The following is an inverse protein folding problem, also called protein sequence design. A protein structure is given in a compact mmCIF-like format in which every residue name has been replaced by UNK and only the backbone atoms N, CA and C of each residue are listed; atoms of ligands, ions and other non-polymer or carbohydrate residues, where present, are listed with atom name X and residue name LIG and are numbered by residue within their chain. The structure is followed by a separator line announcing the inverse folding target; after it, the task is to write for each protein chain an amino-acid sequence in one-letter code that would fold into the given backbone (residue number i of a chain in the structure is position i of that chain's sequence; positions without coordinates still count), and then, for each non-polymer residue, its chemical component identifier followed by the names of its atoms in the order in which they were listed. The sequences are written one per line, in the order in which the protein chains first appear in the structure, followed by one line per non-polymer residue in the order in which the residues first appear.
data_IF_857100977759
#
_entry.id   IF_857100977759
#
_cell.length_a   1.000
_cell.length_b   1.000
_cell.length_c   1.000
_cell.angle_alpha   90.00
_cell.angle_beta   90.00
_cell.angle_gamma   90.00
#
_symmetry.space_group_name_H-M   'P 1'
#
loop_
_entity.id
_entity.type
_entity.pdbx_description
1 polymer ?
#
# COMPACT_ATOMS: atom_id res chain seq x y z
N UNK A 1 -10.90 2.23 -14.38
CA UNK A 1 -11.86 2.08 -14.08
C UNK A 1 -12.51 0.47 -13.11
N UNK A 2 -11.53 0.57 -11.63
CA UNK A 2 -10.76 -0.56 -11.07
C UNK A 2 -11.10 0.28 -9.83
N UNK A 3 -12.07 -0.32 -8.89
CA UNK A 3 -12.04 -0.58 -7.40
C UNK A 3 -11.94 0.28 -6.65
N UNK A 4 -13.22 0.94 -5.99
CA UNK A 4 -13.84 1.80 -5.31
C UNK A 4 -13.56 0.94 -3.44
N UNK A 5 -12.34 0.95 -2.97
CA UNK A 5 -11.94 0.77 -1.89
C UNK A 5 -12.75 0.55 -0.71
N UNK A 6 -13.18 -0.80 0.17
CA UNK A 6 -14.19 -0.52 0.88
C UNK A 6 -14.28 -0.15 2.19
N UNK A 7 -14.90 0.74 2.20
CA UNK A 7 -14.69 2.02 3.72
C UNK A 7 -15.60 0.36 4.30
N UNK A 8 -15.08 -0.24 4.96
CA UNK A 8 -15.69 -1.04 5.98
C UNK A 8 -15.92 -0.35 7.38
N UNK A 9 -17.04 -0.17 7.89
CA UNK A 9 -17.79 0.66 9.56
C UNK A 9 -17.95 -1.15 9.91
N UNK A 10 -17.03 -0.96 10.92
CA UNK A 10 -17.06 -1.71 11.88
C UNK A 10 -18.31 -1.53 13.29
N UNK A 11 -19.09 -2.71 13.20
CA UNK A 11 -19.66 -2.53 14.19
C UNK A 11 -20.20 -3.93 15.11
N UNK A 12 -19.45 -3.91 16.41
CA UNK A 12 -19.01 -4.44 17.25
C UNK A 12 -20.30 -5.83 17.61
N UNK A 13 -19.98 -7.02 17.62
CA UNK A 13 -20.22 -8.31 17.86
C UNK A 13 -19.41 -9.11 18.68
N UNK A 14 -19.77 -9.44 20.12
CA UNK A 14 -19.51 -10.00 20.92
C UNK A 14 -19.64 -11.52 20.52
N UNK A 15 -18.59 -12.63 20.92
CA UNK A 15 -18.87 -13.97 21.50
C UNK A 15 -17.68 -14.73 21.82
N UNK A 16 -17.11 -15.40 22.46
CA UNK A 16 -16.90 -16.34 23.63
C UNK A 16 -16.08 -17.65 23.15
N UNK A 17 -14.71 -17.69 23.25
CA UNK A 17 -14.25 -19.03 23.27
C UNK A 17 -14.59 -20.24 24.05
N UNK A 18 -14.28 -21.68 23.74
CA UNK A 18 -13.71 -22.18 24.70
C UNK A 18 -12.57 -23.33 24.75
N UNK A 19 -11.74 -23.02 25.68
CA UNK A 19 -10.63 -24.03 25.61
C UNK A 19 -10.72 -25.43 25.38
N UNK A 20 -9.51 -26.19 24.87
CA UNK A 20 -9.71 -27.43 25.69
C UNK A 20 -7.91 -28.02 25.21
N UNK A 21 -7.29 -28.74 26.04
CA UNK A 21 -5.99 -29.36 26.74
C UNK A 21 -5.66 -30.85 26.17
N UNK A 22 -4.74 -31.61 26.03
CA UNK A 22 -4.03 -32.55 26.43
C UNK A 22 -4.56 -33.66 25.27
N UNK A 23 -3.57 -34.52 24.83
CA UNK A 23 -2.22 -34.87 25.67
C UNK A 23 -1.39 -35.68 24.47
N UNK A 24 0.09 -36.02 24.67
CA UNK A 24 0.79 -36.90 24.60
C UNK A 24 1.15 -38.61 23.87
N UNK A 25 2.69 -38.61 23.60
CA UNK A 25 3.38 -39.27 23.48
C UNK A 25 3.20 -41.03 22.38
N UNK A 26 4.25 -40.91 21.79
CA UNK A 26 4.60 -42.26 21.18
C UNK A 26 6.34 -42.64 20.84
N UNK A 27 6.83 -43.18 21.79
CA UNK A 27 8.49 -43.58 21.06
C UNK A 27 8.66 -44.36 20.35
N UNK A 28 9.25 -44.56 19.54
CA UNK A 28 10.32 -46.31 18.96
C UNK A 28 11.29 -46.29 18.72
N UNK A 29 12.32 -46.36 19.16
CA UNK A 29 13.31 -47.30 19.31
C UNK A 29 14.02 -48.12 18.05
N UNK A 30 15.66 -47.64 18.73
CA UNK A 30 16.79 -47.86 17.87
C UNK A 30 17.14 -49.07 17.84
N UNK A 31 17.92 -49.75 16.82
CA UNK A 31 18.55 -50.70 17.18
C UNK A 31 20.20 -50.75 16.38
N UNK A 32 21.08 -51.30 17.04
CA UNK A 32 22.33 -51.04 17.35
C UNK A 32 23.05 -52.02 16.40
N UNK A 33 24.01 -51.83 15.22
CA UNK A 33 24.69 -52.74 14.46
C UNK A 33 25.90 -52.63 13.84
N UNK A 34 26.95 -52.93 14.71
CA UNK A 34 28.26 -53.30 13.90
C UNK A 34 29.34 -52.27 13.48
N UNK A 35 30.54 -52.23 14.09
CA UNK A 35 31.67 -51.58 14.28
C UNK A 35 32.06 -52.21 12.75
N UNK A 36 33.19 -51.03 12.40
CA UNK A 36 34.67 -51.47 11.20
C UNK A 36 34.04 -52.10 10.08
N UNK A 37 34.54 -51.41 8.97
CA UNK A 37 35.40 -51.33 7.85
C UNK A 37 35.26 -49.92 7.35
N UNK A 38 36.07 -49.52 6.19
CA UNK A 38 36.48 -48.79 5.63
C UNK A 38 36.74 -47.22 6.15
N UNK A 39 38.37 -47.20 6.51
CA UNK A 39 39.01 -45.87 6.19
C UNK A 39 39.59 -45.34 5.30
N UNK A 40 39.23 -45.67 3.80
CA UNK A 40 39.53 -45.68 2.76
C UNK A 40 38.35 -44.58 1.78
N UNK A 41 37.15 -44.36 2.74
CA UNK A 41 35.74 -43.72 2.01
C UNK A 41 35.81 -42.24 2.34
N UNK A 42 36.58 -41.57 3.06
CA UNK A 42 36.52 -40.62 4.13
C UNK A 42 37.14 -39.47 3.07
N UNK A 43 38.14 -39.58 2.60
CA UNK A 43 38.78 -38.94 1.49
C UNK A 43 37.96 -38.38 0.54
N UNK A 44 37.41 -39.51 -0.52
CA UNK A 44 36.32 -39.46 -1.44
C UNK A 44 35.03 -38.59 -1.24
N UNK A 45 34.64 -39.03 -0.03
CA UNK A 45 33.22 -38.30 0.41
C UNK A 45 33.50 -36.82 0.60
N UNK A 46 34.22 -36.82 1.26
CA UNK A 46 34.59 -34.89 1.85
C UNK A 46 35.28 -34.21 0.39
N UNK A 47 35.39 -34.78 -0.52
CA UNK A 47 35.89 -34.26 -1.80
C UNK A 47 34.09 -33.87 -2.61
N UNK A 48 33.36 -34.86 -2.56
CA UNK A 48 32.00 -34.89 -2.74
C UNK A 48 31.08 -33.54 -2.51
N UNK A 49 31.38 -33.46 -1.26
CA UNK A 49 30.28 -32.50 -0.72
C UNK A 49 31.07 -31.35 -0.58
N UNK A 50 32.17 -30.80 -0.67
CA UNK A 50 33.26 -29.47 -1.05
C UNK A 50 32.81 -29.06 -2.89
N UNK A 51 32.86 -30.23 -3.56
CA UNK A 51 32.01 -30.17 -5.05
C UNK A 51 30.63 -29.58 -5.08
N UNK A 52 29.96 -30.71 -4.39
CA UNK A 52 28.12 -30.11 -4.50
C UNK A 52 28.00 -28.77 -3.67
N UNK A 53 28.99 -28.20 -3.03
CA UNK A 53 28.95 -26.91 -2.21
C UNK A 53 29.34 -25.81 -3.29
N UNK A 54 30.36 -25.90 -3.72
CA UNK A 54 31.15 -24.87 -5.05
C UNK A 54 30.29 -24.80 -6.61
N UNK A 55 29.33 -25.82 -6.76
CA UNK A 55 28.49 -25.85 -7.92
C UNK A 55 27.15 -25.41 -7.88
N UNK A 56 26.86 -25.61 -6.20
CA UNK A 56 25.40 -24.88 -6.10
C UNK A 56 25.61 -23.50 -5.88
N UNK A 57 27.00 -22.33 -5.19
CA UNK A 57 27.41 -21.43 -5.24
C UNK A 57 27.56 -20.27 -6.64
N UNK A 58 27.74 -21.32 -7.78
CA UNK A 58 27.88 -20.42 -8.93
C UNK A 58 26.79 -20.51 -9.59
N UNK A 59 26.17 -21.34 -9.60
CA UNK A 59 24.57 -21.92 -9.90
C UNK A 59 23.62 -20.57 -9.85
N UNK A 60 23.31 -20.19 -8.36
CA UNK A 60 22.69 -19.16 -7.92
C UNK A 60 23.30 -17.75 -8.34
N UNK A 61 24.63 -17.42 -8.57
CA UNK A 61 25.90 -16.60 -9.27
C UNK A 61 24.94 -15.94 -10.30
N UNK A 62 24.95 -17.27 -11.48
CA UNK A 62 24.79 -16.79 -12.76
C UNK A 62 23.10 -16.81 -12.66
N UNK A 63 22.27 -17.04 -11.97
CA UNK A 63 20.73 -16.85 -11.86
C UNK A 63 20.98 -15.41 -11.61
N UNK A 64 21.37 -15.14 -10.40
CA UNK A 64 21.25 -13.15 -10.30
C UNK A 64 22.01 -12.35 -11.35
N UNK A 65 23.44 -13.47 -12.19
CA UNK A 65 23.68 -12.01 -12.97
C UNK A 65 22.85 -12.14 -14.28
N UNK A 66 22.41 -13.27 -14.76
CA UNK A 66 21.28 -13.37 -15.77
C UNK A 66 19.91 -12.22 -15.29
N UNK A 67 19.49 -12.41 -13.84
CA UNK A 67 18.00 -11.40 -14.23
C UNK A 67 18.67 -10.34 -13.78
N UNK A 68 19.79 -9.70 -13.34
CA UNK A 68 20.73 -8.40 -13.30
C UNK A 68 20.41 -7.86 -15.02
N UNK A 69 21.14 -8.48 -15.85
CA UNK A 69 21.06 -8.44 -17.40
C UNK A 69 19.67 -8.08 -17.93
N UNK A 70 18.79 -8.97 -17.31
CA UNK A 70 17.43 -9.11 -18.11
C UNK A 70 16.77 -7.82 -17.59
N UNK A 71 16.95 -7.36 -16.36
CA UNK A 71 16.37 -6.19 -15.60
C UNK A 71 16.87 -4.79 -16.19
N UNK A 72 18.14 -4.85 -16.85
CA UNK A 72 19.47 -3.79 -17.45
C UNK A 72 18.61 -3.44 -18.90
N UNK A 73 17.69 -4.75 -19.83
CA UNK A 73 17.39 -4.79 -20.78
C UNK A 73 15.98 -4.04 -21.01
N UNK A 74 15.42 -4.15 -19.82
CA UNK A 74 13.68 -3.91 -19.58
C UNK A 74 13.68 -2.49 -19.09
N UNK A 75 14.77 -1.90 -17.91
CA UNK A 75 15.35 -0.24 -18.02
C UNK A 75 15.77 0.02 -18.78
N UNK A 76 16.63 -0.37 -19.32
CA UNK A 76 16.96 0.41 -20.74
C UNK A 76 15.73 0.70 -21.87
N UNK A 77 14.69 -0.10 -22.23
CA UNK A 77 13.66 0.34 -22.86
C UNK A 77 12.65 1.46 -22.02
N UNK A 78 12.57 1.25 -20.71
CA UNK A 78 12.10 2.25 -20.40
C UNK A 78 12.82 3.67 -19.95
N UNK A 79 13.86 3.57 -19.93
CA UNK A 79 15.05 4.76 -20.20
C UNK A 79 14.77 5.32 -21.28
N UNK A 80 15.03 4.77 -22.67
CA UNK A 80 14.79 5.16 -23.61
C UNK A 80 13.30 6.17 -24.39
N UNK A 81 12.22 6.09 -23.36
CA UNK A 81 10.77 5.98 -23.20
C UNK A 81 10.95 7.42 -22.70
N UNK A 82 11.54 7.90 -21.51
CA UNK A 82 11.95 9.20 -20.78
C UNK A 82 12.14 10.55 -21.95
N UNK A 83 11.65 11.53 -21.64
CA UNK A 83 11.83 12.93 -22.28
C UNK A 83 12.49 13.78 -21.64
N UNK A 84 13.88 14.18 -22.35
CA UNK A 84 14.45 14.89 -22.07
C UNK A 84 16.28 14.79 -22.30
N UNK A 85 17.16 15.69 -22.37
CA UNK A 85 18.22 16.03 -22.57
C UNK A 85 18.93 14.89 -21.36
N UNK A 86 19.67 14.09 -21.27
CA UNK A 86 19.97 12.40 -20.70
C UNK A 86 21.51 12.28 -20.58
N UNK A 87 21.96 12.36 -19.60
CA UNK A 87 23.11 11.34 -19.10
C UNK A 87 22.91 9.98 -19.48
N UNK A 88 24.00 9.51 -19.76
CA UNK A 88 23.59 8.17 -20.31
C UNK A 88 22.85 7.13 -19.20
N UNK A 89 22.51 5.95 -19.81
CA UNK A 89 21.62 5.00 -18.82
C UNK A 89 22.94 4.49 -17.67
N UNK A 90 23.67 4.19 -18.15
CA UNK A 90 24.88 4.01 -17.14
C UNK A 90 25.15 4.96 -15.93
N UNK A 91 24.99 6.52 -16.50
CA UNK A 91 25.46 7.64 -15.22
C UNK A 91 23.83 7.00 -14.68
N UNK A 92 22.55 6.97 -15.26
CA UNK A 92 21.14 7.30 -14.96
C UNK A 92 21.12 6.01 -13.91
N UNK A 93 21.31 5.23 -14.44
CA UNK A 93 20.95 3.19 -13.42
C UNK A 93 22.80 2.74 -13.48
N UNK A 94 23.88 3.36 -12.49
CA UNK A 94 24.62 2.50 -12.42
C UNK A 94 24.41 1.03 -11.71
N UNK A 95 25.28 0.19 -12.25
CA UNK A 95 25.47 -1.13 -11.78
C UNK A 95 24.56 -1.51 -10.69
N UNK A 96 25.29 -1.11 -9.68
CA UNK A 96 25.26 -1.36 -8.09
C UNK A 96 23.63 -0.69 -7.71
N UNK A 97 22.86 0.37 -8.31
CA UNK A 97 21.75 0.72 -7.86
C UNK A 97 21.04 -0.58 -8.33
N UNK A 98 20.99 -0.94 -9.89
CA UNK A 98 20.70 -1.81 -10.52
C UNK A 98 20.47 -3.18 -9.99
N UNK A 99 21.33 -4.05 -9.08
CA UNK A 99 22.13 -5.10 -8.51
C UNK A 99 20.91 -4.76 -7.42
N UNK A 100 20.79 -3.80 -6.52
CA UNK A 100 20.52 -3.10 -5.11
C UNK A 100 18.65 -3.48 -6.21
N UNK A 101 18.31 -3.13 -6.80
CA UNK A 101 16.72 -3.35 -7.80
C UNK A 101 16.28 -4.61 -7.40
N UNK A 102 17.17 -5.52 -8.10
CA UNK A 102 16.78 -6.82 -8.34
C UNK A 102 16.98 -7.90 -7.03
N UNK A 103 17.87 -7.49 -5.77
CA UNK A 103 17.79 -7.45 -4.60
C UNK A 103 16.59 -7.08 -3.99
N UNK A 104 15.95 -5.77 -3.56
CA UNK A 104 14.78 -5.57 -3.84
C UNK A 104 13.67 -6.57 -3.94
N UNK A 105 13.53 -7.12 -5.31
CA UNK A 105 12.81 -7.63 -6.08
C UNK A 105 12.54 -9.38 -5.20
N UNK A 106 13.94 -9.58 -5.35
CA UNK A 106 14.04 -10.89 -4.37
C UNK A 106 14.16 -11.15 -2.91
N UNK A 107 14.02 -9.87 -2.05
CA UNK A 107 13.54 -9.60 -0.71
C UNK A 107 11.98 -9.75 -0.23
N UNK A 108 11.34 -8.88 -1.23
CA UNK A 108 9.96 -9.23 -1.45
C UNK A 108 9.19 -10.53 -1.77
N UNK A 109 9.89 -11.52 -2.56
CA UNK A 109 9.84 -12.75 -3.11
C UNK A 109 9.62 -13.24 -1.37
N UNK A 110 10.97 -13.13 -0.79
CA UNK A 110 10.98 -13.86 0.05
C UNK A 110 10.03 -13.42 1.38
N UNK A 111 9.52 -12.15 1.68
CA UNK A 111 8.90 -11.61 2.48
C UNK A 111 7.70 -11.87 2.20
N UNK A 112 7.04 -12.47 1.23
CA UNK A 112 6.04 -12.54 0.49
C UNK A 112 5.52 -14.14 1.04
N UNK A 113 6.71 -15.20 0.35
CA UNK A 113 6.42 -16.46 0.94
C UNK A 113 6.51 -16.69 2.78
N UNK A 114 7.95 -16.13 3.08
CA UNK A 114 7.79 -16.36 4.56
C UNK A 114 6.57 -15.56 5.74
N UNK A 115 6.22 -14.43 5.34
CA UNK A 115 4.89 -13.72 5.80
C UNK A 115 3.77 -14.26 5.99
N UNK A 116 3.14 -14.39 4.21
CA UNK A 116 1.81 -14.80 4.12
C UNK A 116 1.96 -16.37 3.23
N UNK A 117 3.29 -17.23 3.41
CA UNK A 117 2.76 -18.28 2.99
C UNK A 117 3.04 -18.81 1.21
N UNK A 118 3.11 -17.78 0.52
CA UNK A 118 2.44 -17.65 -0.61
C UNK A 118 3.87 -17.76 -1.38
N UNK A 119 4.03 -19.16 -2.10
CA UNK A 119 5.06 -19.26 -3.10
C UNK A 119 4.87 -18.93 -4.50
N UNK A 120 5.49 -18.11 -5.37
CA UNK A 120 4.85 -17.62 -7.08
C UNK A 120 4.99 -19.27 -7.57
N UNK A 121 4.04 -19.90 -7.62
CA UNK A 121 3.69 -21.07 -8.93
C UNK A 121 3.79 -20.89 -10.17
N UNK A 122 4.17 -21.45 -10.75
CA UNK A 122 4.14 -21.22 -12.46
C UNK A 122 2.91 -20.56 -13.50
N UNK A 123 1.81 -21.57 -12.30
CA UNK A 123 0.24 -21.19 -12.75
C UNK A 123 0.04 -19.77 -12.60
N UNK A 124 0.25 -19.39 -11.30
CA UNK A 124 0.17 -17.84 -10.47
C UNK A 124 0.74 -17.05 -11.93
N UNK A 125 2.28 -17.15 -12.54
CA UNK A 125 3.19 -16.38 -13.13
C UNK A 125 2.43 -16.12 -14.68
N UNK A 126 2.07 -17.38 -15.03
CA UNK A 126 0.98 -17.62 -16.79
C UNK A 126 0.07 -16.53 -16.10
N UNK A 127 -1.02 -17.00 -15.06
CA UNK A 127 -1.80 -15.88 -15.12
C UNK A 127 -1.53 -14.36 -14.84
N UNK A 128 -0.24 -13.65 -14.38
CA UNK A 128 -0.20 -12.48 -14.63
C UNK A 128 0.45 -12.24 -15.66
N UNK A 129 1.37 -13.11 -16.66
CA UNK A 129 1.97 -12.86 -17.87
C UNK A 129 0.50 -12.57 -18.49
N UNK A 130 -0.56 -13.44 -18.52
CA UNK A 130 -2.10 -13.30 -19.40
C UNK A 130 -2.60 -11.66 -18.62
N UNK A 131 -3.12 -11.42 -17.78
CA UNK A 131 -3.37 -10.51 -17.40
C UNK A 131 -2.21 -9.05 -18.18
N UNK A 132 -1.11 -8.69 -17.88
CA UNK A 132 0.10 -8.25 -18.37
C UNK A 132 -0.55 -7.83 -20.21
N UNK A 133 -0.41 -8.84 -20.78
CA UNK A 133 -1.09 -9.01 -22.16
C UNK A 133 -2.06 -8.25 -22.34
N UNK A 134 -3.33 -8.40 -21.23
CA UNK A 134 -4.56 -8.20 -22.18
C UNK A 134 -4.83 -6.57 -21.19
N UNK A 135 -4.11 -6.32 -20.18
CA UNK A 135 -4.53 -5.38 -19.55
C UNK A 135 -3.63 -4.09 -19.74
N UNK A 136 -2.42 -4.23 -20.60
CA UNK A 136 -1.69 -2.84 -20.87
C UNK A 136 -2.46 -1.78 -21.80
N UNK A 137 -1.88 -0.86 -21.43
CA UNK A 137 -2.21 0.65 -22.35
C UNK A 137 -0.88 0.77 -23.16
N UNK A 138 0.09 -0.12 -23.06
CA UNK A 138 0.97 0.64 -24.01
C UNK A 138 1.62 -0.75 -24.75
N UNK A 139 1.14 -1.13 -25.68
CA UNK A 139 1.02 -2.51 -25.49
C UNK A 139 2.75 -2.62 -27.13
N UNK A 140 2.89 -1.12 -27.80
CA UNK A 140 4.43 -0.91 -28.15
C UNK A 140 5.50 -1.23 -27.02
N UNK A 141 5.18 -0.62 -26.33
CA UNK A 141 6.25 -0.01 -25.22
C UNK A 141 6.54 -1.44 -24.55
N UNK A 142 5.48 -2.60 -24.91
CA UNK A 142 5.09 -4.27 -24.49
C UNK A 142 6.22 -5.06 -24.77
N UNK A 143 6.06 -4.59 -26.37
CA UNK A 143 6.36 -5.43 -27.39
C UNK A 143 8.23 -5.28 -27.11
N UNK A 144 8.34 -3.55 -27.34
CA UNK A 144 9.67 -3.63 -26.95
C UNK A 144 10.74 -4.16 -26.00
N UNK A 145 9.83 -4.44 -24.78
CA UNK A 145 10.35 -5.19 -23.81
C UNK A 145 10.67 -5.98 -24.13
N UNK A 146 9.51 -6.73 -24.86
CA UNK A 146 9.86 -8.23 -24.63
C UNK A 146 10.73 -8.32 -26.06
N UNK A 147 11.14 -8.16 -26.86
CA UNK A 147 12.12 -8.19 -28.15
C UNK A 147 13.49 -7.84 -27.49
N UNK A 148 13.53 -6.74 -26.33
CA UNK A 148 15.17 -6.43 -25.34
C UNK A 148 15.70 -7.91 -24.97
N UNK A 149 14.40 -8.86 -23.85
CA UNK A 149 14.38 -9.92 -23.43
C UNK A 149 14.59 -11.29 -24.58
N UNK A 150 14.78 -10.87 -26.03
CA UNK A 150 14.96 -12.12 -26.84
C UNK A 150 13.43 -12.39 -27.17
N UNK A 151 12.40 -12.06 -27.23
CA UNK A 151 11.13 -12.70 -27.09
C UNK A 151 11.20 -13.83 -26.39
N UNK A 152 11.81 -14.28 -25.57
CA UNK A 152 11.49 -15.55 -25.03
C UNK A 152 10.27 -15.50 -23.70
N UNK A 153 9.58 -16.20 -23.54
CA UNK A 153 8.51 -16.43 -22.83
C UNK A 153 8.94 -16.32 -21.52
N UNK A 154 10.03 -17.33 -21.06
CA UNK A 154 10.54 -17.39 -19.48
C UNK A 154 11.52 -16.40 -18.91
N UNK A 155 12.33 -15.35 -19.81
CA UNK A 155 12.82 -14.40 -19.09
C UNK A 155 11.81 -13.24 -19.18
N UNK A 156 10.36 -13.05 -19.88
CA UNK A 156 9.57 -12.36 -19.49
C UNK A 156 8.72 -11.91 -18.35
N UNK A 157 8.59 -13.84 -18.37
CA UNK A 157 7.73 -14.01 -17.02
C UNK A 157 8.49 -13.73 -15.86
N UNK A 158 9.78 -14.34 -15.76
CA UNK A 158 10.70 -14.16 -14.78
C UNK A 158 11.20 -12.54 -14.53
N UNK A 159 11.91 -12.14 -15.33
CA UNK A 159 12.30 -10.88 -15.19
C UNK A 159 11.27 -9.50 -15.05
N UNK A 160 10.54 -9.78 -15.61
CA UNK A 160 9.69 -8.75 -15.80
C UNK A 160 7.95 -8.89 -15.14
N UNK A 161 7.15 -9.85 -15.51
CA UNK A 161 6.06 -10.59 -14.95
C UNK A 161 6.05 -10.58 -13.08
N UNK A 162 7.05 -11.32 -12.69
CA UNK A 162 7.14 -12.10 -11.52
C UNK A 162 7.44 -11.03 -10.34
N UNK A 163 8.49 -9.81 -10.53
CA UNK A 163 8.29 -8.90 -9.80
C UNK A 163 7.12 -7.99 -9.57
N UNK A 164 6.17 -7.76 -10.92
CA UNK A 164 5.29 -7.23 -10.54
C UNK A 164 4.14 -8.10 -9.84
N UNK A 165 4.14 -9.14 -9.91
CA UNK A 165 3.07 -10.02 -9.07
C UNK A 165 3.14 -9.94 -7.86
N UNK A 166 4.67 -9.99 -7.64
CA UNK A 166 5.03 -10.28 -6.40
C UNK A 166 4.84 -9.29 -5.15
N UNK A 167 4.58 -7.68 -5.91
CA UNK A 167 4.19 -6.23 -5.42
C UNK A 167 3.15 -6.38 -5.32
N UNK A 168 2.49 -6.86 -6.23
CA UNK A 168 0.66 -6.77 -6.15
C UNK A 168 0.17 -7.46 -5.01
N UNK A 169 0.78 -9.22 -4.98
CA UNK A 169 0.17 -9.74 -3.67
C UNK A 169 0.87 -9.25 -2.37
N UNK A 170 2.38 -8.88 -2.46
CA UNK A 170 2.21 -8.57 -0.95
C UNK A 170 1.01 -7.11 -0.61
N UNK A 171 0.83 -5.92 -1.69
CA UNK A 171 -0.05 -4.92 -1.32
C UNK A 171 -1.21 -5.19 -0.79
N UNK A 172 -1.41 -6.63 -1.90
CA UNK A 172 -2.79 -6.69 -1.80
C UNK A 172 -2.91 -7.43 -0.11
N UNK A 173 -2.19 -8.20 0.04
CA UNK A 173 -1.79 -9.22 1.85
C UNK A 173 -1.93 -8.15 2.92
N UNK A 174 -0.62 -7.06 2.33
CA UNK A 174 -0.53 -6.16 3.94
C UNK A 174 -1.67 -4.78 4.07
N UNK A 175 -2.72 -4.99 2.54
CA UNK A 175 -3.44 -4.17 2.81
C UNK A 175 -4.84 -4.69 3.56
N UNK A 176 -5.19 -6.13 3.28
CA UNK A 176 -5.63 -6.81 4.29
C UNK A 176 -5.39 -7.35 5.19
N UNK A 177 -4.53 -7.45 5.97
CA UNK A 177 -3.95 -8.07 7.22
C UNK A 177 -4.69 -7.41 8.09
N UNK A 178 -5.31 -8.17 8.46
CA UNK A 178 -6.55 -7.62 10.08
C UNK A 178 -5.78 -7.92 11.28
N UNK A 179 -5.00 -8.85 11.60
CA UNK A 179 -4.07 -8.99 12.44
C UNK A 179 -3.08 -7.98 12.65
N UNK A 180 -2.23 -7.55 11.26
CA UNK A 180 -1.46 -6.11 11.35
C UNK A 180 -2.29 -5.06 11.85
N UNK A 181 -3.23 -4.82 11.60
CA UNK A 181 -4.09 -3.76 11.86
C UNK A 181 -4.32 -3.52 12.87
N UNK A 182 -4.57 -4.85 13.91
CA UNK A 182 -5.68 -4.80 15.09
C UNK A 182 -5.28 -3.83 15.78
N UNK A 183 -3.48 -3.78 16.22
CA UNK A 183 -3.51 -3.12 17.53
C UNK A 183 -3.74 -1.29 17.16
N UNK A 184 -3.38 -1.04 15.73
CA UNK A 184 -4.45 0.42 15.55
C UNK A 184 -5.38 0.48 15.90
N UNK A 185 -6.69 -0.38 14.90
CA UNK A 185 -7.35 -0.48 14.92
C UNK A 185 -7.92 -1.00 16.55
N UNK A 186 -7.72 -1.27 17.50
CA UNK A 186 -8.24 -1.77 18.46
C UNK A 186 -7.98 -0.08 19.38
N UNK A 187 -7.08 0.55 19.49
CA UNK A 187 -6.61 1.97 20.06
C UNK A 187 -8.08 2.95 19.68
N UNK A 188 -7.90 3.15 18.10
CA UNK A 188 -9.18 3.72 17.97
C UNK A 188 -10.18 3.37 18.31
N UNK A 189 -10.82 2.05 18.42
CA UNK A 189 -11.87 1.89 19.36
C UNK A 189 -11.64 2.13 20.63
N UNK A 190 -10.84 1.98 21.59
CA UNK A 190 -11.00 2.70 22.74
C UNK A 190 -11.12 3.94 23.01
N UNK A 191 -10.78 4.97 22.23
CA UNK A 191 -10.64 6.17 21.85
C UNK A 191 -12.47 6.57 21.53
N UNK A 192 -12.94 5.83 20.63
CA UNK A 192 -14.25 6.02 20.41
C UNK A 192 -15.04 5.83 21.55
N UNK A 193 -14.50 4.58 22.41
CA UNK A 193 -15.26 4.00 23.56
C UNK A 193 -15.25 4.83 24.73
N UNK A 194 -14.32 5.52 24.87
CA UNK A 194 -13.82 6.84 25.81
C UNK A 194 -14.89 7.86 25.68
N UNK A 195 -14.76 8.33 24.50
CA UNK A 195 -15.60 9.13 24.13
C UNK A 195 -17.25 8.96 24.17
N UNK A 196 -17.75 7.90 23.65
CA UNK A 196 -19.57 7.68 23.80
C UNK A 196 -19.54 7.30 25.43
N UNK A 197 -18.96 7.07 26.29
CA UNK A 197 -18.94 7.12 28.07
C UNK A 197 -18.97 8.24 28.52
N UNK A 198 -18.26 9.37 27.75
CA UNK A 198 -18.19 10.67 28.22
C UNK A 198 -19.32 11.32 28.03
N UNK A 199 -19.94 11.00 26.76
CA UNK A 199 -21.03 11.47 26.10
C UNK A 199 -22.25 11.29 26.75
N UNK A 200 -22.03 9.74 27.67
CA UNK A 200 -23.71 8.90 28.15
C UNK A 200 -23.52 9.48 29.44
N UNK A 201 -22.25 9.96 30.35
CA UNK A 201 -22.01 10.71 31.54
C UNK A 201 -22.66 12.41 30.82
N UNK A 202 -23.32 12.50 29.85
CA UNK A 202 -23.34 14.10 29.50
C UNK A 202 -22.20 15.39 29.56
N UNK A 203 -21.48 14.58 29.02
CA UNK A 203 -19.88 15.31 28.17
C UNK A 203 -20.85 16.22 27.29
N UNK A 204 -20.72 17.65 26.83
CA UNK A 204 -20.92 18.41 25.84
C UNK A 204 -20.14 17.95 24.96
N UNK A 205 -20.30 19.08 23.35
CA UNK A 205 -19.88 18.91 22.29
C UNK A 205 -18.53 19.51 22.31
N UNK A 206 -18.07 20.62 23.08
CA UNK A 206 -16.85 21.10 23.50
C UNK A 206 -16.16 20.20 24.50
N UNK A 207 -16.60 19.28 25.08
CA UNK A 207 -16.27 18.76 26.36
C UNK A 207 -15.39 17.37 25.47
N UNK A 208 -16.33 16.73 24.75
CA UNK A 208 -15.93 15.47 23.60
C UNK A 208 -14.53 15.94 22.94
N UNK A 209 -14.48 17.53 22.54
CA UNK A 209 -13.42 17.57 21.49
C UNK A 209 -12.38 18.17 22.31
N UNK A 210 -12.72 18.82 23.13
CA UNK A 210 -11.16 19.19 24.30
C UNK A 210 -10.59 17.66 24.97
N UNK A 211 -11.73 16.68 25.06
CA UNK A 211 -10.78 14.83 25.10
C UNK A 211 -10.20 14.76 24.16
N UNK A 212 -10.91 14.70 23.09
CA UNK A 212 -10.25 14.47 21.44
C UNK A 212 -8.96 15.18 21.49
N UNK A 213 -8.81 16.03 21.35
CA UNK A 213 -7.62 16.90 21.07
C UNK A 213 -6.57 16.85 22.39
N UNK A 214 -6.92 16.63 23.51
CA UNK A 214 -5.64 16.62 24.49
C UNK A 214 -5.53 14.98 24.59
N UNK A 215 -5.76 14.09 23.92
CA UNK A 215 -5.59 12.98 24.03
C UNK A 215 -5.05 12.40 22.30
N UNK A 216 -4.78 13.56 21.49
CA UNK A 216 -3.94 12.68 20.28
C UNK A 216 -3.63 14.07 19.20
N UNK A 217 -3.04 14.97 20.36
CA UNK A 217 -2.19 15.93 19.81
C UNK A 217 -1.57 16.23 18.10
N UNK A 218 -2.15 16.91 17.80
CA UNK A 218 -1.53 16.76 15.92
C UNK A 218 -2.09 15.76 15.01
N UNK A 219 -3.15 15.18 15.77
CA UNK A 219 -3.50 14.02 14.71
C UNK A 219 -5.63 14.70 14.18
N UNK A 220 -5.72 15.81 14.65
CA UNK A 220 -7.13 15.68 15.00
C UNK A 220 -7.24 16.83 13.91
N UNK A 221 -8.01 16.92 13.19
CA UNK A 221 -8.25 18.21 12.18
C UNK A 221 -9.97 18.60 12.20
N UNK A 222 -10.09 19.62 12.37
CA UNK A 222 -11.34 20.48 12.48
C UNK A 222 -11.20 20.70 10.55
N UNK A 223 -12.94 20.19 10.29
CA UNK A 223 -13.75 20.17 9.11
C UNK A 223 -14.70 21.39 8.87
N UNK A 224 -15.31 21.73 8.42
CA UNK A 224 -16.89 22.55 7.98
C UNK A 224 -16.99 22.23 6.34
N UNK A 225 -18.00 21.06 6.33
CA UNK A 225 -18.62 20.90 5.16
C UNK A 225 -19.86 21.54 4.61
N UNK A 226 -20.00 21.93 3.84
CA UNK A 226 -21.19 22.89 3.28
C UNK A 226 -22.14 21.35 2.90
N UNK A 227 -23.63 21.35 3.29
CA UNK A 227 -24.37 20.71 2.79
C UNK A 227 -25.23 20.56 1.51
N UNK A 228 -25.06 21.96 1.25
CA UNK A 228 -25.91 22.38 0.05
C UNK A 228 -25.14 22.16 -1.16
N UNK A 229 -25.56 22.04 -2.39
CA UNK A 229 -24.76 21.51 -3.35
C UNK A 229 -23.94 22.27 -4.06
N UNK A 230 -22.35 21.82 -4.77
CA UNK A 230 -21.16 22.80 -5.36
C UNK A 230 -22.45 23.69 -6.06
N UNK A 231 -22.45 25.01 -6.36
CA UNK A 231 -22.51 25.98 -7.11
C UNK A 231 -21.43 25.29 -8.70
N UNK A 232 -22.25 25.23 -9.50
CA UNK A 232 -21.51 24.90 -10.74
C UNK A 232 -20.89 25.98 -10.76
N UNK A 233 -19.44 25.25 -11.18
CA UNK A 233 -18.42 26.52 -11.29
C UNK A 233 -18.47 27.35 -12.87
N UNK A 234 -19.25 28.74 -12.68
CA UNK A 234 -19.36 29.28 -13.60
C UNK A 234 -17.69 29.83 -14.38
N UNK A 235 -17.22 28.67 -15.04
CA UNK A 235 -15.95 29.45 -14.99
C UNK A 235 -16.16 30.89 -16.17
N UNK A 236 -16.80 31.89 -15.84
CA UNK A 236 -16.71 32.86 -15.59
C UNK A 236 -15.75 33.62 -15.77
N UNK A 237 -15.13 34.33 -16.84
CA UNK A 237 -13.81 35.01 -16.21
C UNK A 237 -13.83 35.74 -15.23
N UNK A 238 -12.96 35.65 -14.16
CA UNK A 238 -12.74 36.77 -13.56
C UNK A 238 -12.65 38.42 -14.40
N UNK A 239 -12.79 39.02 -13.07
CA UNK A 239 -12.71 40.83 -14.04
C UNK A 239 -11.35 41.06 -14.23
N UNK A 240 -10.85 40.59 -13.32
CA UNK A 240 -9.02 40.42 -13.57
C UNK A 240 -8.70 39.91 -15.11
N UNK A 241 -9.35 38.84 -15.24
CA UNK A 241 -8.93 37.68 -16.57
C UNK A 241 -9.78 38.73 -17.61
N UNK A 242 -10.58 39.60 -17.93
CA UNK A 242 -11.09 40.18 -18.56
C UNK A 242 -10.93 41.21 -19.19
N UNK A 243 -9.89 41.88 -18.05
CA UNK A 243 -9.33 42.91 -17.88
C UNK A 243 -7.84 43.04 -18.43
N UNK A 244 -7.21 41.49 -18.60
CA UNK A 244 -5.97 40.66 -18.89
C UNK A 244 -5.98 40.71 -20.34
N UNK A 245 -7.30 40.24 -20.49
CA UNK A 245 -7.21 40.04 -22.35
C UNK A 245 -7.75 41.18 -22.95
N UNK A 246 -8.36 42.00 -22.12
CA UNK A 246 -8.69 43.29 -22.53
C UNK A 246 -6.91 44.02 -22.91
N UNK A 247 -6.23 43.76 -22.48
CA UNK A 247 -4.68 44.58 -22.49
C UNK A 247 -3.63 43.85 -22.93
N UNK A 248 -3.77 42.53 -23.39
CA UNK A 248 -2.72 42.04 -23.61
C UNK A 248 -3.17 40.91 -25.03
N UNK A 249 -4.47 40.81 -24.98
CA UNK A 249 -5.24 40.78 -26.49
C UNK A 249 -5.73 39.09 -26.10
N UNK A 250 -6.95 38.51 -26.87
CA UNK A 250 -7.78 37.64 -26.47
C UNK A 250 -7.65 35.94 -25.93
N UNK A 251 -5.72 35.74 -26.73
CA UNK A 251 -5.17 34.62 -26.60
C UNK A 251 -4.31 35.07 -25.33
N UNK A 252 -4.58 35.99 -24.25
CA UNK A 252 -3.64 35.41 -23.22
C UNK A 252 -4.01 34.62 -22.28
N UNK A 253 -2.98 33.54 -21.71
CA UNK A 253 -3.41 33.24 -20.66
C UNK A 253 -3.22 33.54 -19.51
N UNK A 254 -3.23 33.51 -18.55
CA UNK A 254 -2.77 33.26 -17.09
C UNK A 254 -2.10 32.42 -16.70
N UNK A 255 -0.52 32.38 -16.85
CA UNK A 255 0.06 30.71 -16.29
C UNK A 255 0.17 30.53 -15.21
N UNK A 256 -0.42 32.28 -14.28
CA UNK A 256 -0.01 31.81 -12.67
C UNK A 256 -0.96 33.22 -12.50
N UNK A 257 -2.16 33.18 -12.13
CA UNK A 257 -2.44 34.44 -11.24
C UNK A 257 -1.91 34.50 -9.67
N UNK A 258 -1.80 35.99 -9.58
CA UNK A 258 -1.42 36.59 -8.12
C UNK A 258 -2.84 35.66 -7.21
N UNK A 259 -2.12 35.08 -5.99
CA UNK A 259 -2.77 34.51 -5.22
C UNK A 259 -4.03 35.59 -4.59
N UNK A 260 -5.03 36.05 -5.42
CA UNK A 260 -5.73 36.63 -4.76
C UNK A 260 -5.85 36.18 -3.03
N UNK A 261 -6.87 37.06 -2.07
CA UNK A 261 -7.01 36.74 -0.68
C UNK A 261 -7.38 35.50 -0.85
N UNK A 262 -6.61 34.27 -0.26
CA UNK A 262 -7.01 32.73 -0.49
C UNK A 262 -8.80 32.76 0.05
N UNK A 263 -9.26 32.43 -1.24
CA UNK A 263 -10.61 32.18 -1.74
C UNK A 263 -10.77 31.51 -0.10
N UNK A 264 -11.89 31.48 0.66
CA UNK A 264 -12.18 30.48 1.77
C UNK A 264 -12.13 29.18 1.12
N UNK A 265 -11.38 28.02 1.31
CA UNK A 265 -11.56 26.73 0.53
C UNK A 265 -12.74 26.44 1.33
N UNK A 266 -13.90 26.26 0.58
CA UNK A 266 -15.43 25.65 0.74
C UNK A 266 -15.02 24.30 0.36
N UNK A 267 -15.35 23.72 1.94
CA UNK A 267 -15.18 21.92 1.57
C UNK A 267 -17.03 22.19 1.64
N UNK A 268 -17.28 20.60 0.30
CA UNK A 268 -18.80 20.07 0.45
C UNK A 268 -18.64 18.70 0.40
N UNK A 269 -19.69 18.62 1.28
CA UNK A 269 -20.04 17.52 1.71
C UNK A 269 -20.11 16.08 0.78
N UNK A 270 -20.64 16.05 -0.43
CA UNK A 270 -20.49 15.36 -1.77
C UNK A 270 -19.22 15.25 -2.12
N UNK A 271 -18.56 16.00 -2.07
CA UNK A 271 -17.14 15.18 -2.31
C UNK A 271 -16.11 14.36 -1.65
N UNK A 272 -17.03 14.08 -0.64
CA UNK A 272 -16.21 13.02 0.18
C UNK A 272 -16.74 11.09 -0.42
N UNK A 273 -16.07 10.52 -0.10
CA UNK A 273 -16.38 8.97 -0.58
C UNK A 273 -17.67 8.80 -0.77
N UNK A 274 -18.72 7.98 -1.36
CA UNK A 274 -20.18 7.93 -1.74
C UNK A 274 -20.16 6.96 -0.22
N UNK A 275 -19.47 5.95 0.20
CA UNK A 275 -19.42 5.17 1.14
C UNK A 275 -19.27 6.09 2.61
N UNK A 276 -18.15 6.73 2.89
CA UNK A 276 -17.85 7.76 3.71
C UNK A 276 -19.38 8.81 4.04
N UNK A 277 -19.81 9.01 3.17
CA UNK A 277 -20.95 10.29 2.84
C UNK A 277 -22.32 9.42 3.80
N UNK A 278 -22.41 8.32 3.74
CA UNK A 278 -23.60 7.49 4.27
C UNK A 278 -23.22 7.28 5.37
N UNK A 279 -22.14 6.97 5.82
CA UNK A 279 -21.86 6.52 7.23
C UNK A 279 -22.15 7.87 8.32
N UNK A 280 -21.46 9.09 7.72
CA UNK A 280 -21.53 10.29 8.40
C UNK A 280 -23.04 10.62 8.32
N UNK A 281 -23.44 10.72 6.96
CA UNK A 281 -25.14 11.23 7.09
C UNK A 281 -25.40 9.94 8.19
N UNK A 282 -25.51 8.95 8.23
CA UNK A 282 -26.30 8.11 9.25
C UNK A 282 -26.29 8.60 10.72
N UNK A 283 -24.55 8.68 11.18
CA UNK A 283 -23.90 8.78 12.45
C UNK A 283 -24.41 9.98 13.56
N UNK A 284 -24.28 10.81 12.32
CA UNK A 284 -23.69 12.16 12.40
C UNK A 284 -24.86 13.78 12.82
N UNK A 285 -25.64 13.49 13.68
CA UNK A 285 -26.77 13.91 13.31
C UNK A 285 -27.09 14.88 14.59
N UNK A 286 -26.60 15.04 15.38
CA UNK A 286 -26.26 16.07 16.61
C UNK A 286 -25.29 16.29 17.21
N UNK A 287 -24.97 17.58 17.58
CA UNK A 287 -23.79 17.72 18.43
C UNK A 287 -22.85 16.64 19.28
N UNK A 288 -21.77 16.13 19.15
CA UNK A 288 -21.45 15.45 20.60
C UNK A 288 -21.64 13.88 19.77
N UNK A 289 -22.36 13.96 18.40
CA UNK A 289 -22.19 12.39 17.81
C UNK A 289 -21.25 12.23 17.60
N UNK A 290 -20.42 11.02 17.92
CA UNK A 290 -19.23 10.12 17.39
C UNK A 290 -19.67 8.98 16.13
N UNK A 291 -19.02 8.81 15.40
CA UNK A 291 -19.03 8.22 13.94
C UNK A 291 -18.29 6.42 14.80
N UNK A 292 -18.83 5.71 13.79
CA UNK A 292 -17.93 4.25 14.14
C UNK A 292 -16.90 4.67 13.83
N UNK A 293 -15.01 3.85 13.87
CA UNK A 293 -13.95 3.58 13.84
C UNK A 293 -14.09 3.09 11.95
N UNK A 294 -13.80 4.62 11.26
CA UNK A 294 -13.99 3.79 9.59
C UNK A 294 -12.11 3.46 9.43
N UNK A 295 -12.51 2.42 8.93
CA UNK A 295 -10.92 2.22 8.34
C UNK A 295 -10.57 2.61 7.08
N UNK A 296 -10.21 2.94 6.15
CA UNK A 296 -9.14 3.28 4.98
C UNK A 296 -8.38 3.05 4.91
N UNK A 297 -7.56 3.08 3.48
CA UNK A 297 -6.09 2.30 3.20
C UNK A 297 -4.78 2.90 4.11
N UNK A 298 -5.17 4.38 4.16
CA UNK A 298 -3.58 5.13 4.82
C UNK A 298 -4.45 5.39 6.32
N UNK A 299 -5.25 4.49 6.92
CA UNK A 299 -5.49 5.02 8.52
C UNK A 299 -7.15 4.33 9.31
N UNK A 300 -7.01 4.94 10.41
CA UNK A 300 -8.34 4.81 11.03
C UNK A 300 -8.70 6.22 11.44
N UNK A 301 -10.04 6.73 10.83
CA UNK A 301 -10.91 7.60 10.98
C UNK A 301 -11.70 7.91 12.49
N UNK A 302 -11.78 8.52 12.82
CA UNK A 302 -13.35 8.79 13.82
C UNK A 302 -13.71 10.52 13.78
N UNK A 303 -14.83 10.35 13.59
CA UNK A 303 -15.67 11.69 13.71
C UNK A 303 -16.00 12.46 14.80
N UNK A 304 -16.26 13.71 15.23
CA UNK A 304 -16.98 13.80 16.40
C UNK A 304 -17.68 15.25 15.94
N UNK A 305 -18.89 15.28 16.30
CA UNK A 305 -19.44 16.32 15.48
C UNK A 305 -19.18 18.09 16.87
N UNK A 306 -18.92 18.41 15.85
CA UNK A 306 -19.06 19.93 16.50
C UNK A 306 -20.20 20.74 16.52
N UNK A 307 -20.42 20.80 15.33
CA UNK A 307 -21.80 21.68 14.93
C UNK A 307 -22.47 21.23 13.87
N UNK A 308 -23.81 21.61 13.98
CA UNK A 308 -24.61 21.05 13.09
C UNK A 308 -26.09 22.04 12.29
N UNK A 309 -25.70 22.26 11.39
CA UNK A 309 -27.41 23.14 10.91
C UNK A 309 -27.80 22.42 9.55
N UNK A 310 -28.46 23.49 9.25
CA UNK A 310 -29.40 22.91 7.82
C UNK A 310 -28.13 22.71 6.82
N UNK A 311 -27.45 23.56 7.07
CA UNK A 311 -26.35 23.91 5.69
C UNK A 311 -25.09 23.39 5.88
N UNK A 312 -24.48 23.25 7.30
CA UNK A 312 -23.06 22.95 7.44
C UNK A 312 -23.37 21.27 8.47
N UNK A 313 -22.32 20.98 7.88
CA UNK A 313 -22.00 20.28 9.43
C UNK A 313 -19.90 19.96 9.77
N UNK A 314 -20.41 20.46 10.96
CA UNK A 314 -18.37 20.70 11.55
C UNK A 314 -18.37 19.64 12.33
N UNK A 315 -17.17 18.44 12.20
CA UNK A 315 -16.87 17.73 12.93
C UNK A 315 -15.39 17.90 12.82
N UNK A 316 -14.81 17.38 13.89
CA UNK A 316 -13.36 16.92 14.10
C UNK A 316 -13.09 15.75 13.89
N UNK A 317 -12.17 15.56 13.13
CA UNK A 317 -11.38 14.07 12.65
C UNK A 317 -10.14 13.99 13.18
N UNK A 318 -10.14 12.61 14.06
CA UNK A 318 -8.83 11.95 14.58
C UNK A 318 -8.70 10.60 13.40
N UNK A 319 -7.39 11.60 12.85
CA UNK A 319 -7.03 10.18 11.82
C UNK A 319 -5.87 9.78 12.47
N UNK A 320 -5.89 8.54 13.06
CA UNK A 320 -4.79 7.40 13.07
C UNK A 320 -4.37 6.56 12.17
N UNK A 321 -2.51 7.13 11.49
CA UNK A 321 -1.99 6.61 10.39
C UNK A 321 -1.96 4.69 10.51
N UNK A 322 -2.08 4.14 9.64
CA UNK A 322 -1.86 2.92 10.12
C UNK A 322 0.11 2.97 9.56
N UNK A 323 0.10 2.20 9.85
CA UNK A 323 1.71 1.59 9.43
C UNK A 323 1.97 1.83 8.11
N UNK A 324 2.66 2.41 7.25
CA UNK A 324 3.02 2.10 5.80
C UNK A 324 3.29 0.55 5.23
N UNK A 325 3.10 0.56 4.04
CA UNK A 325 3.45 -0.67 3.12
C UNK A 325 5.09 -0.47 3.34
N UNK A 326 6.14 0.33 2.87
CA UNK A 326 7.26 0.71 2.76
C UNK A 326 8.10 0.38 4.44
N UNK A 327 7.74 0.88 5.15
CA UNK A 327 8.05 0.77 6.37
C UNK A 327 7.82 -0.29 7.34
N UNK A 328 6.68 -1.56 6.75
CA UNK A 328 6.60 -2.68 7.28
C UNK A 328 7.48 -3.25 6.51
N UNK A 329 8.20 -3.07 5.20
CA UNK A 329 8.64 -4.10 4.49
C UNK A 329 9.78 -4.06 4.35
N UNK A 330 10.57 -2.68 4.95
CA UNK A 330 11.82 -2.21 5.67
C UNK A 330 12.08 -3.08 6.37
N UNK A 331 11.48 -2.98 7.71
CA UNK A 331 11.56 -4.44 8.59
C UNK A 331 11.80 -5.82 8.82
N UNK A 332 10.87 -6.17 7.70
CA UNK A 332 11.07 -7.62 7.08
C UNK A 332 12.26 -8.15 6.88
N UNK A 333 13.05 -9.10 7.59
CA UNK A 333 14.62 -9.12 7.33
C UNK A 333 14.20 -10.58 6.26
N UNK A 334 15.10 -10.36 4.78
CA UNK A 334 15.23 -10.95 3.86
C UNK A 334 15.05 -12.78 4.52
#
# INVERSE_FOLDING_TARGET
MTEMNAIKAVQGGNLRRPFFFFSTTGKKAMTRGSFARCFSDILFQKCYVVLLLTLCSTASAVDFATLCADHAAIERVYYNHRTGTKASFEETLPRATLENLVQQDLKKESVLRKNYGITITPALLDAEVNRINTTTRAPEMLAEIKAALGNDPTRFAEAFARPILVERLLHDKFENDDALHAAKRHESEQIRNSLLAARTNGATAPQLLAQLKKANTNAVTETTWQLTPRPAETNAPAADELDIKKRFGPDAQIISGPHGPAKEQKFYFEELPPALQNVLRVQLRHPGDVSAVIETPGGFLLYVVSEKSQTTLSAACLSLPKRSYEEWLTEQKP
#
